data_IF_206844081634
#
_entry.id   IF_206844081634
#
_cell.length_a   1.000
_cell.length_b   1.000
_cell.length_c   1.000
_cell.angle_alpha   90.00
_cell.angle_beta   90.00
_cell.angle_gamma   90.00
#
_symmetry.space_group_name_H-M   'P 1'
#
loop_
_entity.id
_entity.type
_entity.pdbx_description
1 polymer ?
#
# COMPACT_ATOMS: atom_id res chain seq x y z
N UNK A 1 20.21 2.05 0.82
CA UNK A 1 19.53 2.97 1.04
C UNK A 1 19.39 3.56 2.29
N UNK A 2 20.82 4.28 3.00
CA UNK A 2 21.18 4.39 4.63
C UNK A 2 21.10 6.15 4.77
N UNK A 3 19.75 6.69 4.83
CA UNK A 3 19.40 7.95 5.26
C UNK A 3 19.60 8.04 6.60
N UNK A 4 20.39 9.35 7.14
CA UNK A 4 20.66 10.17 8.09
C UNK A 4 18.82 9.83 9.20
N UNK A 5 19.16 9.47 10.14
CA UNK A 5 17.62 9.23 11.15
C UNK A 5 18.24 10.07 12.54
N UNK A 6 16.84 10.99 13.18
CA UNK A 6 17.70 11.56 13.89
C UNK A 6 16.82 11.15 15.45
N UNK A 7 16.64 9.67 15.67
CA UNK A 7 16.57 9.01 16.55
C UNK A 7 15.48 8.74 16.76
N UNK A 8 14.25 9.62 16.54
CA UNK A 8 12.93 9.52 16.64
C UNK A 8 12.65 8.49 16.47
N UNK A 9 12.61 7.86 15.10
CA UNK A 9 12.48 6.36 14.63
C UNK A 9 13.60 5.62 14.65
N UNK A 10 13.81 4.29 15.09
CA UNK A 10 15.14 3.56 14.77
C UNK A 10 14.63 2.21 14.01
N UNK A 11 15.46 1.58 13.58
CA UNK A 11 14.51 0.54 12.71
C UNK A 11 15.44 -0.79 14.01
N UNK A 12 14.39 -1.62 13.89
CA UNK A 12 14.70 -3.20 14.96
C UNK A 12 15.78 -3.66 14.12
N UNK A 13 15.62 -3.98 13.07
CA UNK A 13 16.39 -4.95 12.11
C UNK A 13 17.31 -4.02 11.23
N UNK A 14 18.09 -4.72 10.22
CA UNK A 14 18.92 -4.19 9.43
C UNK A 14 18.16 -4.42 7.91
N UNK A 15 17.14 -4.15 7.32
CA UNK A 15 16.84 -4.23 6.01
C UNK A 15 16.44 -2.93 5.35
N UNK A 16 16.62 -2.33 4.35
CA UNK A 16 16.83 -1.39 3.88
C UNK A 16 15.07 -0.57 3.90
N UNK A 17 14.09 -1.61 3.84
CA UNK A 17 12.67 -1.49 4.07
C UNK A 17 12.29 -0.81 5.29
N UNK A 18 12.77 -1.24 6.52
CA UNK A 18 12.87 -0.65 7.87
C UNK A 18 13.55 0.74 8.09
N UNK A 19 14.75 0.73 7.35
CA UNK A 19 15.03 2.01 7.36
C UNK A 19 14.27 3.02 6.58
N UNK A 20 14.50 2.50 5.20
CA UNK A 20 13.05 3.69 4.55
C UNK A 20 11.92 3.76 4.93
N UNK A 21 11.53 2.91 6.10
CA UNK A 21 10.30 3.20 6.85
C UNK A 21 10.30 4.22 7.68
N UNK A 22 11.26 4.15 8.50
CA UNK A 22 11.43 5.02 10.05
C UNK A 22 11.91 6.24 9.20
N UNK A 23 13.04 6.87 7.95
CA UNK A 23 12.63 7.72 7.61
C UNK A 23 11.60 8.48 7.01
N UNK A 24 11.14 7.60 6.41
CA UNK A 24 9.58 8.23 6.12
C UNK A 24 8.81 8.60 7.52
N UNK A 25 8.81 8.28 8.48
CA UNK A 25 7.89 8.35 9.68
C UNK A 25 8.86 9.45 10.61
N UNK A 26 9.71 9.75 10.37
CA UNK A 26 10.83 10.83 10.94
C UNK A 26 10.06 11.98 10.33
N UNK A 27 10.02 11.91 8.57
CA UNK A 27 9.80 12.82 7.63
C UNK A 27 8.73 13.95 8.07
N UNK A 28 7.36 12.87 8.10
CA UNK A 28 6.21 12.94 8.77
C UNK A 28 6.14 13.62 10.44
N UNK A 29 6.96 13.01 11.18
CA UNK A 29 6.77 13.27 12.25
C UNK A 29 7.47 15.21 12.59
N UNK A 30 8.47 15.39 11.33
CA UNK A 30 9.39 16.70 11.21
C UNK A 30 8.28 17.84 10.68
N UNK A 31 7.11 17.16 9.90
CA UNK A 31 6.57 17.83 9.43
C UNK A 31 5.36 18.56 9.64
N UNK A 32 4.47 17.51 10.62
CA UNK A 32 3.02 17.43 11.79
C UNK A 32 3.58 17.57 13.28
N UNK A 33 4.10 17.21 13.68
CA UNK A 33 5.21 17.21 14.94
C UNK A 33 4.02 16.47 15.81
N UNK A 34 3.15 16.70 16.95
CA UNK A 34 2.35 15.84 17.56
C UNK A 34 0.83 16.06 16.91
N UNK A 35 0.80 16.57 15.73
CA UNK A 35 -0.94 17.02 15.30
C UNK A 35 -0.82 16.21 14.21
N UNK A 36 -2.51 15.22 14.35
CA UNK A 36 -3.07 14.50 13.62
C UNK A 36 -3.20 15.26 12.09
N UNK A 37 -2.62 14.92 10.97
CA UNK A 37 -2.92 15.87 9.62
C UNK A 37 -4.09 15.19 9.51
N UNK A 38 -5.04 16.07 8.72
CA UNK A 38 -6.18 15.58 7.70
C UNK A 38 -5.77 14.26 6.66
N UNK A 39 -6.71 13.80 6.28
CA UNK A 39 -5.99 12.37 5.26
C UNK A 39 -5.48 13.13 3.71
N UNK A 40 -6.26 14.15 3.14
CA UNK A 40 -5.29 14.93 1.97
C UNK A 40 -4.20 15.37 2.62
N UNK A 41 -3.69 16.32 3.44
CA UNK A 41 -2.73 16.73 3.65
C UNK A 41 -1.27 15.58 3.96
N UNK A 42 -1.65 14.34 4.58
CA UNK A 42 -1.35 13.43 5.00
C UNK A 42 -1.05 12.73 3.50
N UNK A 43 -1.39 12.38 2.29
CA UNK A 43 -1.47 11.75 1.07
C UNK A 43 -0.64 13.00 0.63
N UNK A 44 -0.49 14.11 0.46
CA UNK A 44 0.06 15.28 -0.18
C UNK A 44 1.56 14.78 0.25
N UNK A 45 1.94 14.83 1.45
CA UNK A 45 3.25 14.25 2.46
C UNK A 45 3.79 13.39 2.34
N UNK A 46 3.22 12.26 1.97
CA UNK A 46 3.37 10.71 1.95
C UNK A 46 3.94 11.00 0.32
N UNK A 47 3.22 11.37 -0.38
CA UNK A 47 3.52 11.47 -1.72
C UNK A 47 4.50 12.23 -2.70
N UNK A 48 5.26 13.55 -1.49
CA UNK A 48 6.33 13.99 -2.41
C UNK A 48 7.17 12.47 -1.42
N UNK A 49 7.14 12.43 -0.59
CA UNK A 49 8.54 11.08 0.39
C UNK A 49 8.29 9.66 -0.62
N UNK A 50 7.07 9.47 -0.96
CA UNK A 50 6.99 8.43 -2.01
C UNK A 50 8.00 8.85 -3.35
N UNK A 51 7.63 10.15 -4.61
CA UNK A 51 8.42 10.31 -5.37
C UNK A 51 9.89 10.37 -4.82
N UNK A 52 10.38 10.68 -3.93
CA UNK A 52 11.71 10.62 -2.94
C UNK A 52 12.61 9.32 -3.25
N UNK A 53 11.05 8.32 -3.10
CA UNK A 53 12.09 7.03 -2.09
C UNK A 53 11.96 6.69 -3.47
N UNK A 54 11.18 6.85 -4.41
CA UNK A 54 11.38 5.87 -6.16
C UNK A 54 12.00 6.09 -6.97
N UNK A 55 12.50 7.34 -6.69
CA UNK A 55 13.92 7.83 -7.62
C UNK A 55 15.35 6.93 -7.12
N UNK A 56 14.85 6.22 -5.53
CA UNK A 56 16.18 5.26 -5.18
C UNK A 56 16.03 3.79 -5.24
N UNK A 57 14.82 3.71 -5.53
CA UNK A 57 14.95 2.10 -5.72
C UNK A 57 13.03 1.93 -5.76
N UNK A 58 12.91 0.30 -5.49
CA UNK A 58 11.66 -0.06 -6.00
C UNK A 58 11.12 -0.30 -4.48
N UNK A 59 10.01 0.63 -3.68
CA UNK A 59 9.31 0.43 -2.52
C UNK A 59 8.15 0.42 -2.63
N UNK A 60 7.46 -1.06 -2.45
CA UNK A 60 5.69 -0.85 -2.68
C UNK A 60 5.74 -1.26 -0.90
N UNK A 61 4.93 -0.13 -0.27
CA UNK A 61 4.02 0.14 1.04
C UNK A 61 2.83 0.24 0.85
N UNK A 62 2.54 -0.13 2.50
CA UNK A 62 0.86 0.30 3.43
C UNK A 62 1.25 0.57 4.24
N UNK A 63 0.53 2.05 4.82
CA UNK A 63 0.74 3.35 5.71
C UNK A 63 -0.47 2.88 5.87
N UNK A 64 -1.06 3.30 7.76
CA UNK A 64 -2.67 3.49 8.18
C UNK A 64 -2.19 4.45 9.37
N UNK A 65 -3.18 4.85 9.06
CA UNK A 65 -3.41 5.56 10.86
C UNK A 65 -4.41 4.92 11.60
N UNK A 66 -5.04 4.07 10.90
CA UNK A 66 -6.50 3.75 11.59
C UNK A 66 -7.54 4.21 10.84
N UNK A 67 -7.65 5.64 10.67
CA UNK A 67 -8.84 6.22 9.45
C UNK A 67 -8.70 5.60 8.29
N UNK A 68 -7.57 6.02 7.31
CA UNK A 68 -7.02 5.88 6.15
C UNK A 68 -6.02 4.83 5.97
N UNK A 69 -6.13 4.27 4.66
CA UNK A 69 -4.90 3.46 4.18
C UNK A 69 -4.50 4.41 2.83
N UNK A 70 -3.12 4.47 3.13
CA UNK A 70 -1.92 4.83 2.04
C UNK A 70 -1.53 3.58 1.45
N UNK A 71 -1.63 3.30 -0.04
CA UNK A 71 -0.84 2.51 -0.91
C UNK A 71 0.36 2.80 -1.92
N UNK A 72 0.99 2.27 -2.01
CA UNK A 72 2.50 2.91 -2.45
C UNK A 72 2.65 1.89 -3.53
N UNK A 73 2.13 1.60 -4.88
CA UNK A 73 2.65 1.08 -6.18
C UNK A 73 3.74 1.38 -7.11
N UNK A 74 5.34 1.12 -6.15
CA UNK A 74 6.49 1.11 -7.14
C UNK A 74 6.60 0.44 -8.19
N UNK A 75 5.91 -0.85 -7.86
CA UNK A 75 5.71 -2.15 -9.04
C UNK A 75 3.95 -2.52 -8.57
N UNK A 76 3.69 -3.35 -9.91
CA UNK A 76 2.35 -4.18 -9.71
C UNK A 76 1.96 -4.72 -7.97
N UNK A 77 0.97 -3.77 -8.22
CA UNK A 77 -0.15 -4.21 -6.96
C UNK A 77 -1.07 -4.77 -7.34
N UNK A 78 -2.51 -5.15 -6.74
CA UNK A 78 -3.74 -5.26 -6.80
C UNK A 78 -4.43 -5.37 -5.60
N UNK A 79 -5.76 -4.66 -5.89
CA UNK A 79 -6.74 -4.72 -4.98
C UNK A 79 -8.42 -4.98 -5.54
N UNK A 80 -8.59 -5.08 -4.53
CA UNK A 80 -10.37 -5.40 -5.14
C UNK A 80 -11.10 -4.69 -3.77
N UNK A 81 -12.64 -4.56 -4.03
CA UNK A 81 -13.04 -3.53 -3.00
C UNK A 81 -13.98 -4.61 -2.64
N UNK A 82 -14.53 -5.23 -1.80
CA UNK A 82 -15.96 -5.91 -1.34
C UNK A 82 -16.96 -5.10 -0.78
N UNK A 83 -18.27 -5.31 -1.05
CA UNK A 83 -19.03 -5.28 -0.15
C UNK A 83 -20.40 -5.84 -0.09
N UNK A 84 -21.57 -5.37 0.60
CA UNK A 84 -22.48 -6.77 0.52
C UNK A 84 -23.17 -6.71 -1.07
N UNK A 85 -23.61 -7.53 -1.04
CA UNK A 85 -23.98 -9.08 -0.83
C UNK A 85 -22.18 -10.20 -1.28
N UNK A 86 -21.59 -9.91 0.16
CA UNK A 86 -20.49 -10.29 0.37
C UNK A 86 -20.57 -11.89 -0.50
N UNK A 87 -19.55 -12.16 -1.23
CA UNK A 87 -19.43 -13.57 -2.19
C UNK A 87 -18.34 -14.17 -1.23
N UNK A 88 -18.41 -15.54 -1.45
CA UNK A 88 -17.77 -16.87 -1.35
C UNK A 88 -16.40 -16.33 -1.83
N UNK A 89 -14.90 -15.90 -1.15
CA UNK A 89 -13.70 -15.87 -1.57
C UNK A 89 -12.86 -16.80 -1.87
N UNK A 90 -12.48 -17.73 -2.83
CA UNK A 90 -11.90 -18.54 -3.46
C UNK A 90 -10.27 -18.62 -3.38
N UNK A 91 -9.47 -18.41 -2.38
CA UNK A 91 -8.17 -18.33 -2.54
C UNK A 91 -7.24 -19.13 -3.44
N UNK A 92 -6.70 -18.39 -4.32
CA UNK A 92 -5.41 -19.28 -5.23
C UNK A 92 -4.45 -20.21 -4.75
N UNK A 93 -3.97 -20.01 -3.69
CA UNK A 93 -2.63 -20.92 -3.10
C UNK A 93 -3.41 -22.12 -2.35
N UNK A 94 -3.97 -21.78 -1.45
CA UNK A 94 -4.70 -22.83 -0.46
C UNK A 94 -6.01 -22.80 -0.84
N UNK A 95 -6.37 -24.05 -1.15
CA UNK A 95 -8.16 -24.89 -1.28
C UNK A 95 -8.98 -24.10 0.00
N UNK A 96 -8.17 -23.07 0.24
CA UNK A 96 -9.47 -22.28 1.78
C UNK A 96 -10.28 -20.99 1.08
N UNK A 97 -11.39 -20.90 1.33
CA UNK A 97 -12.67 -20.30 1.13
C UNK A 97 -12.25 -19.61 2.44
N UNK A 98 -12.91 -18.68 1.98
CA UNK A 98 -13.22 -17.38 3.30
C UNK A 98 -14.53 -16.86 3.01
N UNK A 99 -15.42 -17.22 4.03
CA UNK A 99 -16.55 -16.22 4.12
C UNK A 99 -16.64 -15.04 4.92
N UNK A 100 -16.63 -14.12 3.98
CA UNK A 100 -16.71 -12.42 4.67
C UNK A 100 -18.07 -12.16 5.16
N UNK A 101 -19.15 -13.08 4.99
CA UNK A 101 -20.57 -12.48 5.77
C UNK A 101 -20.71 -12.90 6.78
N UNK A 102 -19.61 -13.63 7.51
CA UNK A 102 -19.74 -13.64 8.66
C UNK A 102 -19.50 -12.49 9.91
N UNK A 103 -18.12 -11.98 9.05
CA UNK A 103 -18.09 -10.71 9.75
C UNK A 103 -17.70 -9.41 9.59
N UNK A 104 -19.06 -9.17 8.66
CA UNK A 104 -19.82 -7.95 7.78
C UNK A 104 -20.61 -7.71 8.18
N UNK A 105 -21.30 -6.43 8.08
CA UNK A 105 -22.78 -5.94 7.74
C UNK A 105 -22.65 -5.87 6.49
N UNK A 106 -24.32 -5.50 5.80
CA UNK A 106 -24.33 -5.23 4.55
C UNK A 106 -24.22 -3.56 4.27
N UNK A 107 -23.32 -3.22 4.98
CA UNK A 107 -23.15 -1.80 4.74
C UNK A 107 -21.81 -1.51 4.81
N UNK A 108 -20.96 -2.79 5.26
CA UNK A 108 -19.86 -2.95 5.19
C UNK A 108 -18.86 -2.71 4.32
N UNK A 109 -17.75 -2.34 4.06
CA UNK A 109 -17.07 -1.92 2.52
C UNK A 109 -15.39 -2.21 2.87
N UNK A 110 -15.04 -3.36 2.30
CA UNK A 110 -13.71 -3.80 2.51
C UNK A 110 -12.69 -3.70 1.35
N UNK A 111 -11.48 -3.05 1.25
CA UNK A 111 -10.36 -2.98 0.76
C UNK A 111 -9.66 -3.75 0.91
N UNK A 112 -9.13 -5.23 -0.24
CA UNK A 112 -7.95 -5.80 0.25
C UNK A 112 -6.98 -5.24 -0.72
N UNK A 113 -5.61 -5.21 -0.75
CA UNK A 113 -4.42 -4.89 -1.67
C UNK A 113 -3.69 -6.08 -1.30
N UNK A 114 -2.87 -6.40 -2.34
CA UNK A 114 -1.92 -7.68 -2.07
C UNK A 114 -1.04 -7.21 -3.27
N UNK A 115 -0.43 -8.22 -3.29
CA UNK A 115 1.13 -8.12 -4.44
C UNK A 115 0.50 -8.47 -5.75
N UNK A 116 -0.56 -9.56 -5.61
CA UNK A 116 -0.68 -10.57 -6.84
C UNK A 116 -2.55 -10.75 -6.65
N UNK A 117 -3.69 -10.59 -6.84
CA UNK A 117 -4.85 -11.10 -6.96
C UNK A 117 -5.02 -12.60 -6.22
N UNK A 118 -5.38 -12.70 -5.38
CA UNK A 118 -5.65 -13.91 -4.16
C UNK A 118 -6.76 -14.75 -3.95
N UNK A 119 -7.76 -14.23 -4.90
CA UNK A 119 -8.65 -14.92 -5.91
C UNK A 119 -9.07 -15.17 -7.03
N UNK A 120 -8.86 -16.18 -7.70
CA UNK A 120 -9.76 -16.44 -8.99
C UNK A 120 -11.09 -15.99 -9.63
N UNK A 121 -11.99 -16.09 -8.37
CA UNK A 121 -13.58 -15.63 -8.60
C UNK A 121 -13.83 -14.43 -8.65
N UNK A 122 -12.86 -13.56 -8.22
CA UNK A 122 -13.55 -12.15 -8.35
C UNK A 122 -12.38 -11.17 -9.06
N UNK A 123 -13.20 -10.23 -9.61
CA UNK A 123 -12.08 -9.65 -10.45
C UNK A 123 -11.37 -7.75 -9.64
N UNK A 124 -10.30 -8.24 -9.62
CA UNK A 124 -9.17 -7.42 -8.72
C UNK A 124 -8.60 -6.43 -9.96
N UNK A 125 -8.62 -5.33 -9.38
CA UNK A 125 -8.14 -4.52 -9.75
C UNK A 125 -6.95 -3.90 -9.96
N UNK A 126 -6.18 -3.46 -10.93
CA UNK A 126 -4.71 -3.00 -11.05
C UNK A 126 -4.27 -1.85 -10.42
N UNK A 127 -3.19 -1.73 -9.94
CA UNK A 127 -2.77 -0.20 -9.27
C UNK A 127 -1.56 -0.48 -10.43
N UNK A 128 -1.45 0.88 -10.61
CA UNK A 128 -0.44 1.25 -11.72
C UNK A 128 1.00 1.27 -11.42
N UNK A 129 1.86 0.80 -11.51
CA UNK A 129 3.14 1.07 -10.67
C UNK A 129 3.77 2.36 -11.04
N UNK A 130 4.12 3.16 -10.08
CA UNK A 130 4.36 4.71 -9.83
C UNK A 130 3.48 5.39 -9.60
N UNK A 131 2.21 4.87 -8.74
CA UNK A 131 1.60 5.31 -8.24
C UNK A 131 0.77 5.28 -6.63
N UNK A 132 0.53 5.90 -5.74
CA UNK A 132 0.14 6.56 -4.64
C UNK A 132 -1.65 6.46 -4.74
N UNK A 133 -2.04 5.36 -3.53
CA UNK A 133 -3.50 5.73 -3.62
C UNK A 133 -3.99 5.99 -2.07
N UNK A 134 -4.63 6.54 -1.43
CA UNK A 134 -5.58 6.37 -0.57
C UNK A 134 -6.81 5.64 -0.77
N UNK A 135 -7.24 5.22 0.45
CA UNK A 135 -8.31 4.40 0.95
C UNK A 135 -9.02 4.85 2.05
N UNK A 136 -10.17 5.53 2.32
CA UNK A 136 -11.05 5.44 3.03
C UNK A 136 -12.46 4.65 2.96
N UNK A 137 -12.74 4.59 4.25
CA UNK A 137 -14.37 3.44 4.09
C UNK A 137 -14.17 2.44 3.06
N UNK A 138 -13.13 2.00 3.08
CA UNK A 138 -12.88 0.75 1.98
C UNK A 138 -13.08 1.12 0.38
N UNK A 139 -12.91 2.26 0.18
CA UNK A 139 -12.90 2.73 -1.08
C UNK A 139 -11.86 3.56 -1.56
N UNK A 140 -11.58 3.79 -2.96
CA UNK A 140 -10.10 4.51 -3.65
C UNK A 140 -10.56 6.20 -3.86
N UNK A 141 -10.37 6.86 -2.45
CA UNK A 141 -10.68 8.04 -2.31
C UNK A 141 -10.02 9.26 -3.39
N UNK A 142 -8.43 8.71 -3.22
CA UNK A 142 -7.48 9.25 -3.88
C UNK A 142 -6.34 8.53 -4.77
N UNK A 143 -5.71 8.88 -5.86
CA UNK A 143 -4.58 8.50 -6.45
C UNK A 143 -4.02 9.64 -7.10
N UNK A 144 -2.77 9.47 -7.07
CA UNK A 144 -1.48 10.46 -7.44
C UNK A 144 -0.22 9.50 -8.20
N UNK A 145 0.18 9.62 -9.62
CA UNK A 145 1.62 9.18 -10.00
C UNK A 145 2.51 9.75 -9.14
N UNK A 146 3.45 8.52 -9.21
CA UNK A 146 4.79 8.73 -8.45
C UNK A 146 6.31 8.10 -9.01
N UNK A 147 6.84 7.66 -8.68
CA UNK A 147 8.09 6.88 -9.46
C UNK A 147 7.95 5.78 -9.40
N UNK A 148 7.56 4.90 -10.60
CA UNK A 148 7.80 3.47 -10.80
C UNK A 148 9.31 2.65 -10.29
N UNK A 149 9.11 1.73 -9.87
CA UNK A 149 10.54 0.94 -10.05
C UNK A 149 11.09 0.38 -11.13
N UNK A 150 12.04 0.09 -11.03
CA UNK A 150 12.76 -0.71 -12.19
C UNK A 150 11.98 -1.54 -12.88
N UNK A 151 11.79 -1.59 -14.09
CA UNK A 151 10.70 -3.03 -14.92
C UNK A 151 11.99 -4.39 -13.94
N UNK A 152 11.34 -4.75 -14.03
CA UNK A 152 12.10 -6.07 -13.69
C UNK A 152 11.78 -7.08 -14.99
N UNK A 153 12.79 -7.24 -16.11
CA UNK A 153 12.59 -7.82 -17.08
C UNK A 153 12.27 -9.12 -17.10
N UNK A 154 11.31 -9.63 -17.52
CA UNK A 154 10.95 -11.02 -17.68
C UNK A 154 11.99 -11.72 -17.92
N UNK A 155 12.18 -13.28 -17.01
CA UNK A 155 13.11 -13.99 -16.88
C UNK A 155 12.52 -14.32 -18.72
N UNK A 156 13.66 -14.03 -19.29
CA UNK A 156 13.45 -15.35 -20.91
C UNK A 156 13.61 -16.42 -20.33
N UNK A 157 12.65 -17.22 -20.49
CA UNK A 157 12.63 -18.74 -20.81
C UNK A 157 13.49 -18.96 -21.83
N UNK A 158 14.87 -19.39 -21.75
CA UNK A 158 15.42 -19.65 -22.84
C UNK A 158 15.03 -20.82 -23.53
N UNK A 159 15.38 -21.26 -24.78
CA UNK A 159 14.61 -22.46 -25.36
C UNK A 159 15.48 -23.56 -25.26
#
# INVERSE_FOLDING_TARGET
>A
FAPALDGSFLPVGNTDSERAFCWLLQRLRQRFGETLPSPAALFDAVHALACELGRRGEFNFLLSNGDCLIAHASTKLAYIVRRAPFAQAHLKDEDVTVDFSDVTTPDDRVAVIATVPLTDNEQWQTMSPGTLWLFEEGEVARQAATVAGPEKKPLTSGP
#
